data_IF_267714901619
#
_entry.id   IF_267714901619
#
_cell.length_a   1.000
_cell.length_b   1.000
_cell.length_c   1.000
_cell.angle_alpha   90.00
_cell.angle_beta   90.00
_cell.angle_gamma   90.00
#
_symmetry.space_group_name_H-M   'P 1'
#
loop_
_entity.id
_entity.type
_entity.pdbx_description
1 polymer ?
#
# COMPACT_ATOMS: atom_id res chain seq x y z
N UNK A 1 13.50 13.20 13.42
CA UNK A 1 13.93 13.36 12.04
C UNK A 1 13.10 11.69 11.17
N UNK A 2 12.50 11.22 10.44
CA UNK A 2 12.48 9.89 10.08
C UNK A 2 12.99 9.79 8.46
N UNK A 3 14.28 9.52 8.83
CA UNK A 3 14.66 9.20 7.91
C UNK A 3 14.29 7.75 6.52
N UNK A 4 14.15 8.40 5.30
CA UNK A 4 14.56 7.31 4.25
C UNK A 4 13.73 6.26 4.61
N UNK A 5 12.42 5.60 3.57
CA UNK A 5 12.40 4.48 3.58
C UNK A 5 10.72 4.45 2.55
N UNK A 6 9.70 4.76 2.87
CA UNK A 6 8.70 4.98 2.15
C UNK A 6 8.44 6.34 1.85
N UNK A 7 8.54 6.61 0.57
CA UNK A 7 8.24 7.73 -0.59
C UNK A 7 6.71 7.55 -0.46
N UNK A 8 5.41 8.55 -0.43
CA UNK A 8 4.51 8.00 -0.42
C UNK A 8 4.08 7.93 -1.93
N UNK A 9 3.40 6.71 -2.26
CA UNK A 9 3.22 6.09 -3.55
C UNK A 9 2.34 7.52 -4.70
N UNK A 10 2.64 7.44 -5.17
CA UNK A 10 1.94 8.57 -6.65
C UNK A 10 0.96 7.59 -6.64
N UNK A 11 -0.12 7.97 -6.15
CA UNK A 11 -1.28 7.11 -6.27
C UNK A 11 -1.95 6.47 -7.60
N UNK A 12 -1.66 5.30 -8.37
CA UNK A 12 -1.68 4.56 -9.22
C UNK A 12 -2.99 4.37 -9.50
N UNK A 13 -4.29 4.38 -9.94
CA UNK A 13 -4.88 3.59 -10.21
C UNK A 13 -6.10 3.24 -11.25
N UNK A 14 -6.62 2.34 -11.65
CA UNK A 14 -7.33 2.28 -13.11
C UNK A 14 -9.10 3.03 -12.41
N UNK A 15 -9.62 3.31 -13.99
CA UNK A 15 -11.06 3.28 -14.13
C UNK A 15 -11.57 2.57 -14.70
N UNK A 16 -12.74 2.24 -13.96
CA UNK A 16 -13.79 0.87 -14.44
C UNK A 16 -15.23 1.65 -14.69
N UNK A 17 -15.54 1.15 -16.33
CA UNK A 17 -16.86 2.31 -16.33
C UNK A 17 -17.89 0.98 -16.25
N UNK A 18 -19.10 1.07 -16.39
CA UNK A 18 -20.37 0.33 -16.21
C UNK A 18 -20.46 -0.96 -16.69
N UNK A 19 -19.82 -1.05 -18.11
CA UNK A 19 -19.40 -2.72 -18.46
C UNK A 19 -18.11 -3.47 -17.70
N UNK A 20 -17.64 -3.16 -16.48
CA UNK A 20 -16.22 -3.99 -15.88
C UNK A 20 -14.95 -3.53 -16.55
N UNK A 21 -15.11 -2.96 -17.50
CA UNK A 21 -13.73 -2.26 -18.35
C UNK A 21 -12.85 -0.97 -17.86
N UNK A 22 -11.75 -0.88 -17.72
CA UNK A 22 -10.54 -0.18 -17.82
C UNK A 22 -10.67 0.53 -18.60
N UNK A 23 -10.37 2.02 -18.51
CA UNK A 23 -10.14 3.23 -19.01
C UNK A 23 -8.80 2.68 -19.33
N UNK A 24 -8.36 2.91 -20.88
CA UNK A 24 -7.09 1.86 -21.38
C UNK A 24 -6.44 3.84 -22.51
N UNK A 25 -5.08 4.10 -22.21
CA UNK A 25 -4.77 4.45 -23.10
C UNK A 25 -3.53 3.64 -24.01
N UNK A 26 -3.88 3.65 -25.41
CA UNK A 26 -3.09 2.64 -26.37
C UNK A 26 -1.84 3.04 -26.72
N UNK A 27 -1.18 2.95 -26.96
CA UNK A 27 0.31 2.61 -27.28
C UNK A 27 0.43 4.02 -28.22
N UNK A 28 0.11 3.51 -29.50
CA UNK A 28 0.52 4.73 -30.00
C UNK A 28 -1.67 5.28 -30.90
N UNK A 29 -0.99 6.40 -31.68
CA UNK A 29 -2.46 7.09 -32.34
C UNK A 29 -3.04 8.22 -31.06
N UNK A 30 -2.50 7.53 -29.71
CA UNK A 30 -2.94 8.72 -28.55
C UNK A 30 -4.56 8.74 -28.54
N UNK A 31 -5.02 7.24 -28.60
CA UNK A 31 -6.32 7.26 -28.37
C UNK A 31 -6.41 6.32 -27.04
N UNK A 32 -7.76 6.71 -26.45
CA UNK A 32 -8.18 5.96 -25.57
C UNK A 32 -9.56 5.10 -25.82
N UNK A 33 -9.80 3.84 -25.17
CA UNK A 33 -11.12 2.95 -25.11
C UNK A 33 -11.28 2.74 -23.76
N UNK A 34 -12.12 1.63 -23.27
CA UNK A 34 -12.59 1.26 -22.32
C UNK A 34 -12.63 -0.63 -22.39
N UNK A 35 -12.12 -1.39 -22.95
CA UNK A 35 -12.20 -2.51 -23.87
C UNK A 35 -11.43 -3.48 -22.93
N UNK A 36 -10.53 -3.07 -21.81
CA UNK A 36 -9.54 -4.00 -20.92
C UNK A 36 -10.16 -4.66 -20.10
N UNK A 37 -10.04 -5.89 -19.37
CA UNK A 37 -10.93 -6.88 -18.56
C UNK A 37 -10.17 -6.54 -17.42
N UNK A 38 -9.07 -6.18 -17.62
CA UNK A 38 -7.80 -6.13 -16.00
C UNK A 38 -7.16 -4.75 -16.04
N UNK A 39 -6.67 -4.43 -15.00
CA UNK A 39 -5.70 -3.50 -14.59
C UNK A 39 -4.64 -4.09 -14.95
N UNK A 40 -3.85 -3.50 -15.92
CA UNK A 40 -2.02 -3.24 -16.55
C UNK A 40 -1.71 -2.44 -16.69
N UNK A 41 -0.48 -2.30 -17.31
CA UNK A 41 0.75 -1.41 -17.41
C UNK A 41 -0.47 -0.12 -18.13
N UNK A 42 -1.24 0.02 -19.01
CA UNK A 42 -1.91 0.88 -20.33
C UNK A 42 -3.40 1.40 -19.28
N UNK A 43 -3.83 0.58 -18.47
CA UNK A 43 -4.92 1.01 -17.44
C UNK A 43 -4.30 1.66 -16.27
N UNK A 44 -3.57 1.82 -16.12
CA UNK A 44 -2.73 2.46 -14.88
C UNK A 44 -2.97 4.20 -15.43
N UNK A 45 -3.70 4.84 -14.68
CA UNK A 45 -3.67 6.65 -14.15
C UNK A 45 -2.95 7.08 -13.06
N UNK A 46 -2.60 8.30 -13.15
CA UNK A 46 -2.33 9.05 -12.00
C UNK A 46 -2.97 10.43 -11.85
N UNK A 47 -3.58 10.77 -10.64
CA UNK A 47 -4.29 12.30 -10.69
C UNK A 47 -3.08 13.43 -10.44
N UNK A 48 -3.33 14.24 -11.13
CA UNK A 48 -2.28 15.29 -10.72
C UNK A 48 -3.21 16.66 -10.22
N UNK A 49 -3.25 17.74 -9.18
CA UNK A 49 -3.80 18.59 -8.88
C UNK A 49 -3.41 19.92 -9.87
N UNK A 50 -4.32 20.41 -9.89
CA UNK A 50 -3.25 22.16 -10.72
C UNK A 50 -3.08 22.65 -9.35
N UNK A 51 -2.20 23.49 -9.50
CA UNK A 51 -1.48 24.51 -8.66
C UNK A 51 -2.08 25.74 -7.84
N UNK A 52 -3.12 26.15 -8.87
CA UNK A 52 -3.70 27.47 -8.84
C UNK A 52 -5.04 27.13 -8.12
N UNK A 53 -5.51 26.49 -8.70
CA UNK A 53 -7.15 25.41 -8.68
C UNK A 53 -6.72 23.95 -8.34
N UNK A 54 -7.23 23.81 -6.36
CA UNK A 54 -7.27 22.75 -5.95
C UNK A 54 -8.35 21.78 -6.30
N UNK A 55 -9.29 22.08 -7.35
CA UNK A 55 -10.81 21.68 -7.31
C UNK A 55 -10.38 21.04 -9.06
N UNK A 56 -9.23 21.30 -9.84
CA UNK A 56 -8.75 20.79 -11.49
C UNK A 56 -8.25 20.10 -10.95
N UNK A 57 -7.98 18.88 -12.07
CA UNK A 57 -7.19 17.73 -12.11
C UNK A 57 -7.10 17.51 -13.45
N UNK A 58 -6.01 16.88 -13.54
CA UNK A 58 -5.22 16.03 -14.72
C UNK A 58 -5.01 15.03 -14.47
N UNK A 59 -5.36 14.14 -15.22
CA UNK A 59 -5.30 12.20 -15.36
C UNK A 59 -4.29 11.95 -16.47
N UNK A 60 -3.03 11.81 -15.89
CA UNK A 60 -1.79 11.33 -16.59
C UNK A 60 -1.91 9.82 -16.89
N UNK A 61 -1.60 9.34 -18.14
CA UNK A 61 -1.54 7.79 -18.27
C UNK A 61 -0.22 7.25 -17.97
N UNK A 62 0.28 6.29 -18.36
CA UNK A 62 1.41 5.48 -18.54
C UNK A 62 2.80 5.59 -19.34
N UNK A 63 1.78 6.35 -20.01
CA UNK A 63 2.83 7.48 -21.17
C UNK A 63 3.46 8.12 -20.57
N UNK A 64 3.17 9.11 -19.81
CA UNK A 64 3.24 10.66 -18.98
C UNK A 64 2.53 11.53 -20.00
N UNK A 65 1.31 11.48 -20.58
CA UNK A 65 0.81 12.09 -21.46
C UNK A 65 -0.72 11.90 -20.67
N UNK A 66 -1.70 13.37 -21.47
CA UNK A 66 -2.88 13.39 -20.16
C UNK A 66 -4.07 13.59 -20.67
N UNK A 67 -5.24 13.16 -20.15
CA UNK A 67 -6.69 13.07 -21.16
C UNK A 67 -7.07 14.17 -21.53
N UNK A 68 -7.73 14.63 -22.73
CA UNK A 68 -8.23 15.84 -23.10
C UNK A 68 -9.49 15.35 -23.66
N UNK A 69 -10.51 16.68 -23.72
CA UNK A 69 -11.69 16.64 -24.60
C UNK A 69 -11.22 18.30 -25.10
N UNK A 70 -11.58 17.71 -26.52
CA UNK A 70 -12.34 19.27 -27.01
C UNK A 70 -13.50 19.52 -27.31
N UNK A 71 -14.20 20.88 -27.71
CA UNK A 71 -15.32 21.68 -27.80
C UNK A 71 -16.12 20.52 -28.44
N UNK A 72 -15.91 19.33 -29.22
CA UNK A 72 -17.16 18.67 -29.96
C UNK A 72 -16.69 17.39 -29.72
N UNK A 73 -16.39 17.05 -28.20
CA UNK A 73 -16.33 15.94 -27.11
C UNK A 73 -15.55 14.81 -27.55
N UNK A 74 -14.48 15.27 -28.12
CA UNK A 74 -13.90 13.99 -29.00
C UNK A 74 -12.33 13.65 -27.75
N UNK A 75 -12.17 12.65 -27.36
CA UNK A 75 -10.98 12.60 -26.32
C UNK A 75 -9.96 12.22 -26.69
N UNK A 76 -9.13 12.83 -27.06
CA UNK A 76 -7.46 12.17 -26.71
C UNK A 76 -6.59 11.65 -25.41
N UNK A 77 -5.45 11.32 -25.76
CA UNK A 77 -4.20 11.18 -24.60
C UNK A 77 -3.40 11.70 -25.34
N UNK A 78 -2.98 12.73 -25.53
CA UNK A 78 -1.59 13.06 -26.66
C UNK A 78 -0.70 14.18 -26.16
N UNK A 79 -1.01 15.00 -25.67
CA UNK A 79 -0.89 16.05 -24.32
C UNK A 79 -0.15 15.70 -23.36
N UNK A 80 1.57 16.20 -24.08
CA UNK A 80 2.52 16.19 -22.69
C UNK A 80 2.65 16.94 -22.01
N UNK A 81 1.66 18.00 -21.93
CA UNK A 81 1.57 19.28 -20.42
C UNK A 81 0.59 19.08 -20.15
N UNK A 82 0.04 20.33 -19.31
CA UNK A 82 -1.55 20.85 -19.00
C UNK A 82 -1.82 21.94 -20.19
N UNK A 83 -2.34 22.21 -20.51
CA UNK A 83 -3.32 22.10 -21.32
C UNK A 83 -4.84 22.75 -20.54
N UNK A 84 -6.24 23.99 -21.80
CA UNK A 84 -6.68 23.93 -21.01
C UNK A 84 -8.00 22.97 -21.33
N UNK A 85 -8.50 21.74 -22.50
CA UNK A 85 -8.89 20.42 -22.77
C UNK A 85 -7.98 19.31 -22.02
N UNK A 86 -7.65 19.47 -21.00
CA UNK A 86 -6.76 18.46 -20.24
C UNK A 86 -7.40 18.79 -18.85
N UNK A 87 -8.05 19.80 -18.16
CA UNK A 87 -8.74 19.97 -17.26
C UNK A 87 -9.97 19.19 -16.60
N UNK A 88 -9.58 18.72 -15.82
CA UNK A 88 -11.07 17.86 -15.52
C UNK A 88 -11.50 18.22 -14.13
N UNK A 89 -13.04 18.28 -13.73
CA UNK A 89 -13.28 18.23 -12.15
C UNK A 89 -14.00 16.69 -12.13
N UNK A 90 -14.01 16.41 -10.87
CA UNK A 90 -14.45 15.05 -10.22
C UNK A 90 -15.46 15.33 -9.85
N UNK A 91 -16.68 14.51 -9.56
CA UNK A 91 -18.06 14.88 -9.39
C UNK A 91 -18.25 13.33 -8.50
N UNK A 92 -17.89 13.28 -7.45
CA UNK A 92 -18.42 11.70 -6.75
C UNK A 92 -20.16 11.25 -6.34
N UNK A 93 -20.28 10.64 -6.68
CA UNK A 93 -21.36 9.80 -6.46
C UNK A 93 -21.59 9.01 -5.07
N UNK A 94 -22.81 9.29 -4.68
CA UNK A 94 -23.08 8.15 -2.80
C UNK A 94 -22.65 6.57 -3.57
N UNK A 95 -23.22 5.92 -4.59
CA UNK A 95 -22.42 4.81 -5.14
C UNK A 95 -21.09 4.72 -5.33
N UNK A 96 -20.58 5.70 -4.65
CA UNK A 96 -18.69 5.22 -4.48
C UNK A 96 -18.18 5.96 -6.20
N UNK A 97 -18.94 5.28 -7.21
CA UNK A 97 -18.64 6.29 -8.63
C UNK A 97 -18.21 7.81 -9.37
N UNK A 98 -17.53 7.87 -9.43
CA UNK A 98 -16.83 9.45 -10.27
C UNK A 98 -17.62 9.61 -11.41
N UNK A 99 -17.81 10.93 -11.81
CA UNK A 99 -18.30 11.36 -13.20
C UNK A 99 -16.81 12.26 -13.32
N UNK A 100 -16.14 12.30 -14.81
CA UNK A 100 -15.41 13.20 -15.10
C UNK A 100 -16.01 14.33 -15.68
N UNK A 101 -15.57 15.72 -15.47
CA UNK A 101 -16.35 16.94 -16.05
C UNK A 101 -15.23 17.54 -16.67
N UNK A 102 -15.06 18.03 -17.85
CA UNK A 102 -14.49 19.22 -18.86
C UNK A 102 -14.97 20.01 -17.91
N UNK A 103 -13.84 20.94 -17.24
CA UNK A 103 -13.97 22.13 -16.53
C UNK A 103 -14.44 22.98 -17.82
N UNK A 104 -13.73 23.35 -19.15
CA UNK A 104 -13.97 24.14 -20.10
C UNK A 104 -15.54 24.02 -20.38
N UNK A 105 -15.60 22.67 -20.91
CA UNK A 105 -16.71 22.35 -22.10
C UNK A 105 -17.61 22.39 -20.95
N UNK A 106 -17.78 22.00 -19.54
CA UNK A 106 -18.95 21.55 -18.53
C UNK A 106 -19.93 20.01 -19.23
N UNK A 107 -18.78 19.46 -19.92
CA UNK A 107 -19.61 18.00 -20.21
C UNK A 107 -19.08 17.04 -19.46
N UNK A 108 -19.57 15.87 -19.47
CA UNK A 108 -19.08 14.55 -19.00
C UNK A 108 -18.55 13.34 -19.37
N UNK A 109 -17.33 13.07 -18.97
CA UNK A 109 -16.45 11.83 -19.70
C UNK A 109 -17.56 10.49 -19.79
N UNK A 110 -17.12 9.95 -20.97
CA UNK A 110 -18.32 8.56 -20.53
C UNK A 110 -17.91 7.55 -21.87
N UNK A 111 -18.47 6.63 -22.16
CA UNK A 111 -18.93 5.62 -22.84
C UNK A 111 -18.15 3.88 -22.52
N UNK A 112 -18.01 3.45 -23.33
CA UNK A 112 -17.87 2.02 -23.68
C UNK A 112 -16.87 1.79 -25.05
N UNK A 113 -16.27 0.76 -25.05
CA UNK A 113 -15.23 0.03 -25.86
C UNK A 113 -14.21 1.39 -26.54
N UNK A 114 -14.55 1.31 -27.73
CA UNK A 114 -14.12 2.49 -28.76
C UNK A 114 -14.76 3.63 -28.68
N UNK A 115 -15.97 3.76 -28.08
CA UNK A 115 -16.71 5.07 -28.33
C UNK A 115 -16.70 5.63 -26.98
N UNK A 116 -15.93 6.34 -26.33
CA UNK A 116 -15.50 6.98 -25.36
C UNK A 116 -15.60 8.61 -25.99
N UNK A 117 -16.50 9.41 -25.32
CA UNK A 117 -16.71 11.04 -25.76
C UNK A 117 -17.07 11.62 -24.23
N UNK A 118 -16.26 12.83 -24.30
CA UNK A 118 -16.72 13.61 -23.31
C UNK A 118 -17.84 14.98 -23.66
N UNK A 119 -19.32 15.02 -24.11
CA UNK A 119 -20.06 15.50 -24.65
C UNK A 119 -21.38 15.56 -24.02
N UNK A 120 -21.99 14.35 -22.98
CA UNK A 120 -22.97 14.48 -21.93
C UNK A 120 -23.03 15.76 -21.25
N UNK A 121 -24.36 16.59 -21.00
CA UNK A 121 -24.53 17.32 -20.32
C UNK A 121 -25.07 16.50 -18.82
N UNK A 122 -25.66 15.61 -18.77
CA UNK A 122 -26.18 14.64 -17.70
C UNK A 122 -25.22 13.60 -17.45
N UNK A 123 -25.34 13.12 -16.21
CA UNK A 123 -23.98 12.20 -15.98
C UNK A 123 -25.55 10.81 -16.23
N UNK A 124 -25.25 10.20 -16.70
CA UNK A 124 -25.56 8.07 -16.82
C UNK A 124 -24.86 7.41 -16.49
N UNK A 125 -25.13 6.06 -16.24
CA UNK A 125 -24.73 5.04 -16.33
C UNK A 125 -22.91 4.84 -16.91
N UNK A 126 -23.00 5.31 -18.66
CA UNK A 126 -22.40 5.71 -19.13
C UNK A 126 -21.18 6.55 -18.63
N UNK A 127 -21.32 7.52 -17.75
CA UNK A 127 -20.30 8.90 -17.42
C UNK A 127 -19.60 8.24 -16.21
N UNK A 128 -19.81 7.29 -15.74
CA UNK A 128 -19.71 6.87 -14.15
C UNK A 128 -18.37 5.88 -14.10
N UNK A 129 -17.12 5.71 -13.72
CA UNK A 129 -16.26 5.50 -13.17
C UNK A 129 -15.99 4.89 -11.73
N UNK A 130 -15.60 3.50 -11.78
CA UNK A 130 -15.10 3.36 -10.34
C UNK A 130 -13.68 2.94 -10.18
N UNK A 131 -13.00 4.02 -9.06
CA UNK A 131 -11.99 4.13 -9.13
C UNK A 131 -11.18 2.56 -8.37
N UNK A 132 -10.22 2.12 -9.03
CA UNK A 132 -9.35 0.90 -8.32
C UNK A 132 -8.01 1.05 -8.49
N UNK A 133 -7.61 1.06 -6.64
CA UNK A 133 -6.26 1.01 -6.52
C UNK A 133 -5.28 0.45 -7.43
N UNK A 134 -4.41 0.92 -8.05
CA UNK A 134 -3.13 -0.08 -8.66
C UNK A 134 -2.05 -0.25 -7.94
N UNK A 135 -2.25 -0.75 -6.21
CA UNK A 135 -2.00 -1.40 -5.26
C UNK A 135 -2.29 -2.52 -5.24
N UNK A 136 -1.27 -3.37 -4.47
CA UNK A 136 -1.52 -4.83 -3.46
C UNK A 136 -2.31 -4.55 -2.42
N UNK A 137 -3.57 -5.20 -1.98
CA UNK A 137 -4.38 -4.55 -1.25
C UNK A 137 -3.94 -4.75 0.07
N UNK A 138 -2.97 -4.97 0.50
CA UNK A 138 -2.69 -5.02 1.60
C UNK A 138 -1.48 -4.14 1.92
N UNK A 139 -2.26 -2.88 2.60
CA UNK A 139 -0.97 -1.82 3.00
C UNK A 139 -0.76 -1.36 4.02
N UNK A 140 -0.05 0.12 4.26
CA UNK A 140 -0.26 0.64 5.62
C UNK A 140 -0.36 2.19 5.75
N UNK A 141 -1.29 2.30 6.65
CA UNK A 141 -2.08 4.02 6.34
C UNK A 141 -1.77 4.70 7.42
N UNK A 142 -0.76 5.99 7.09
CA UNK A 142 -0.12 6.84 7.42
C UNK A 142 -1.51 8.04 7.82
N UNK A 143 -1.14 8.54 9.11
CA UNK A 143 -1.93 9.87 9.02
C UNK A 143 -1.64 10.99 8.91
N UNK A 144 -1.71 12.10 7.91
CA UNK A 144 -1.07 13.28 7.33
C UNK A 144 -1.19 14.31 8.57
N UNK A 145 -2.09 14.13 9.37
CA UNK A 145 -2.36 14.82 10.56
C UNK A 145 -1.44 14.53 11.37
N UNK A 146 -1.38 13.28 12.16
CA UNK A 146 -0.57 12.79 13.28
C UNK A 146 0.93 12.09 12.98
N UNK A 147 1.20 11.93 11.49
CA UNK A 147 2.28 11.24 11.40
C UNK A 147 2.63 9.95 12.21
N UNK A 148 1.89 9.39 12.27
CA UNK A 148 1.37 7.98 13.33
C UNK A 148 0.49 6.87 11.92
N UNK A 149 0.93 5.91 12.22
CA UNK A 149 0.07 4.24 11.90
C UNK A 149 -0.98 4.05 12.21
N UNK A 150 -1.84 3.26 11.46
CA UNK A 150 -2.88 2.76 11.66
C UNK A 150 -2.50 1.01 12.29
N UNK A 151 -2.91 0.90 13.24
CA UNK A 151 -3.09 -0.48 13.42
C UNK A 151 -4.08 -0.88 14.33
N UNK A 152 -4.36 -2.23 14.64
CA UNK A 152 -5.39 -2.94 15.34
C UNK A 152 -5.14 -2.85 16.77
N UNK A 153 -5.80 -2.40 17.80
CA UNK A 153 -5.49 -2.18 18.88
C UNK A 153 -6.17 -3.90 19.49
N UNK A 154 -5.36 -4.89 19.99
CA UNK A 154 -6.56 -5.77 20.32
C UNK A 154 -7.41 -5.42 21.84
N UNK A 155 -6.54 -4.87 22.78
CA UNK A 155 -6.99 -4.56 23.94
C UNK A 155 -8.76 -3.86 23.86
N UNK A 156 -8.34 -2.70 23.01
CA UNK A 156 -9.30 -1.82 23.07
C UNK A 156 -10.35 -2.24 21.79
N UNK A 157 -10.03 -2.93 20.70
CA UNK A 157 -10.69 -3.44 19.76
C UNK A 157 -11.53 -2.31 18.97
N UNK A 158 -10.38 -1.78 18.58
CA UNK A 158 -10.39 -0.61 17.50
C UNK A 158 -9.19 -0.33 16.59
N UNK A 159 -8.81 0.52 15.44
CA UNK A 159 -8.10 1.13 14.66
C UNK A 159 -7.51 2.40 15.45
N UNK A 160 -6.32 2.21 16.21
CA UNK A 160 -5.88 3.40 16.38
C UNK A 160 -4.73 3.65 15.89
N UNK A 161 -4.07 5.05 15.51
CA UNK A 161 -3.42 5.72 14.99
C UNK A 161 -2.77 6.61 15.64
N UNK A 162 -1.39 5.84 16.40
CA UNK A 162 -0.64 6.34 16.94
C UNK A 162 0.81 5.95 16.82
N UNK A 163 0.99 4.48 16.27
CA UNK A 163 2.38 4.22 16.10
C UNK A 163 2.86 4.82 15.05
N UNK A 164 5.07 4.63 15.55
CA UNK A 164 5.54 5.29 14.92
C UNK A 164 5.82 4.67 13.47
N UNK A 165 6.14 3.29 13.65
CA UNK A 165 6.46 2.39 12.25
C UNK A 165 5.40 1.31 12.33
N UNK A 166 5.37 1.27 11.05
CA UNK A 166 4.27 0.00 10.43
C UNK A 166 4.79 -1.56 10.88
N UNK A 167 5.02 -1.82 11.83
CA UNK A 167 5.47 -2.82 12.52
C UNK A 167 4.43 -3.99 12.79
N UNK A 168 4.70 -5.30 13.13
CA UNK A 168 4.20 -6.21 13.25
C UNK A 168 2.64 -6.37 12.47
N UNK A 169 1.74 -7.60 12.83
CA UNK A 169 0.80 -7.83 12.14
C UNK A 169 -0.49 -7.06 12.47
N UNK A 170 -0.34 -6.47 13.41
CA UNK A 170 -1.48 -5.22 13.72
C UNK A 170 -1.60 -4.14 12.82
N UNK A 171 -0.32 -3.74 12.24
CA UNK A 171 0.11 -2.58 11.77
C UNK A 171 -0.68 -3.04 10.03
N UNK A 172 -1.00 -4.03 9.30
CA UNK A 172 -1.55 -4.38 8.20
C UNK A 172 -2.97 -3.65 8.39
N UNK A 173 -3.27 -3.60 7.21
CA UNK A 173 -4.43 -3.33 6.86
C UNK A 173 -4.94 -4.14 5.67
N UNK A 174 -5.81 -4.31 5.15
CA UNK A 174 -6.44 -4.84 3.62
C UNK A 174 -7.71 -4.40 3.52
N UNK A 175 -7.38 -3.75 2.42
CA UNK A 175 -8.48 -2.56 1.36
C UNK A 175 -8.82 -3.77 0.80
N UNK A 176 -10.41 -3.95 0.87
CA UNK A 176 -11.11 -4.70 0.31
C UNK A 176 -12.36 -3.85 -0.60
N UNK A 177 -11.92 -4.08 -2.07
CA UNK A 177 -13.05 -3.48 -2.99
C UNK A 177 -13.93 -4.33 -3.27
N UNK A 178 -15.29 -3.54 -3.23
CA UNK A 178 -16.28 -4.10 -3.60
C UNK A 178 -17.43 -2.95 -4.21
N UNK A 179 -17.70 -3.36 -5.36
CA UNK A 179 -19.28 -2.75 -5.48
C UNK A 179 -19.09 -0.56 -5.85
N UNK A 180 -17.49 -0.19 -5.90
CA UNK A 180 -16.90 1.05 -5.77
C UNK A 180 -16.34 1.00 -4.89
N UNK A 181 -16.37 0.53 -3.67
CA UNK A 181 -16.24 1.01 -2.58
C UNK A 181 -15.08 0.50 -2.17
N UNK A 182 -14.52 0.62 -0.60
CA UNK A 182 -13.37 0.33 -0.43
C UNK A 182 -13.60 0.07 0.99
N UNK A 183 -13.48 -0.92 1.48
CA UNK A 183 -13.44 -1.14 3.26
C UNK A 183 -12.19 -1.47 3.69
N UNK A 184 -11.64 -1.29 5.26
CA UNK A 184 -10.75 -1.74 5.44
C UNK A 184 -11.24 -2.89 6.70
N UNK A 185 -10.11 -3.78 6.16
CA UNK A 185 -9.95 -4.93 6.81
C UNK A 185 -8.80 -5.19 8.03
N UNK A 186 -8.79 -5.67 9.08
CA UNK A 186 -7.89 -5.99 10.09
C UNK A 186 -7.27 -7.18 9.86
N UNK A 187 -6.13 -7.25 10.25
CA UNK A 187 -5.36 -8.79 10.61
C UNK A 187 -6.31 -9.42 11.32
N UNK A 188 -7.33 -9.25 11.93
CA UNK A 188 -8.20 -10.88 12.62
C UNK A 188 -9.20 -10.70 11.95
N UNK A 189 -9.45 -10.11 10.75
CA UNK A 189 -10.36 -10.26 9.47
C UNK A 189 -11.96 -9.69 9.83
N UNK A 190 -12.00 -8.91 10.84
CA UNK A 190 -12.54 -7.50 11.32
C UNK A 190 -12.51 -6.46 10.05
N UNK A 191 -13.81 -5.50 10.06
CA UNK A 191 -14.19 -4.52 9.30
C UNK A 191 -14.45 -3.28 9.96
N UNK A 192 -13.72 -2.20 10.01
CA UNK A 192 -13.56 -0.74 10.66
C UNK A 192 -15.41 -0.26 9.67
N UNK A 193 -16.45 0.23 10.85
CA UNK A 193 -17.45 0.35 10.58
C UNK A 193 -17.09 1.96 10.98
N UNK A 194 -17.62 2.66 10.45
CA UNK A 194 -17.90 4.47 10.64
C UNK A 194 -17.98 4.91 12.21
N UNK A 195 -18.39 4.36 12.74
CA UNK A 195 -18.83 4.89 14.27
C UNK A 195 -17.47 4.12 14.73
N UNK A 196 -15.78 3.66 14.21
CA UNK A 196 -15.43 2.91 14.72
C UNK A 196 -15.11 2.04 15.07
N UNK A 197 -16.23 1.19 15.24
CA UNK A 197 -15.90 -0.64 15.66
C UNK A 197 -15.56 -1.52 14.89
N UNK A 198 -15.43 -2.68 15.16
CA UNK A 198 -14.54 -3.77 14.06
C UNK A 198 -15.93 -4.97 13.75
N UNK A 199 -16.23 -4.58 12.65
CA UNK A 199 -17.25 -5.77 12.52
C UNK A 199 -16.64 -7.23 11.62
N UNK A 200 -17.60 -8.48 12.25
CA UNK A 200 -17.08 -9.21 11.53
C UNK A 200 -17.75 -9.27 9.94
N UNK A 201 -18.54 -8.87 9.39
CA UNK A 201 -19.11 -8.79 8.52
C UNK A 201 -18.99 -7.52 7.81
N UNK A 202 -19.11 -7.20 5.94
CA UNK A 202 -19.06 -5.84 5.24
C UNK A 202 -20.60 -5.58 5.39
N UNK A 203 -21.06 -4.04 5.25
CA UNK A 203 -22.20 -3.56 4.92
C UNK A 203 -21.77 -2.20 4.60
N UNK A 204 -22.83 -1.18 4.52
CA UNK A 204 -23.12 0.32 4.23
C UNK A 204 -22.10 0.81 5.45
N UNK A 205 -21.88 0.50 6.72
CA UNK A 205 -21.29 1.21 7.54
C UNK A 205 -19.81 0.88 7.49
N UNK A 206 -19.37 -0.27 6.47
CA UNK A 206 -17.76 -0.03 6.54
C UNK A 206 -16.98 -0.06 5.37
N UNK A 207 -18.52 0.36 4.28
CA UNK A 207 -17.60 0.39 2.83
C UNK A 207 -17.42 2.26 3.10
N UNK A 208 -16.30 2.49 2.19
CA UNK A 208 -15.94 3.88 2.40
C UNK A 208 -15.49 4.24 0.34
N UNK A 209 -16.30 5.17 -0.07
CA UNK A 209 -16.14 5.83 -1.23
C UNK A 209 -14.63 6.53 -1.03
N UNK A 210 -13.56 6.35 -1.66
CA UNK A 210 -12.18 6.93 -2.16
C UNK A 210 -12.16 8.48 -2.31
N UNK A 211 -11.82 9.50 -1.86
CA UNK A 211 -11.40 10.58 -2.26
C UNK A 211 -10.09 10.78 -2.56
N UNK A 212 -9.62 11.23 -3.72
CA UNK A 212 -8.14 12.46 -3.53
C UNK A 212 -7.95 14.04 -3.36
N UNK A 213 -7.51 13.88 -2.54
CA UNK A 213 -7.12 15.57 -1.68
C UNK A 213 -5.93 16.07 -1.89
N UNK A 214 -4.67 16.59 -2.97
CA UNK A 214 -3.30 16.74 -2.61
C UNK A 214 -2.67 15.52 -2.76
N UNK A 215 -3.24 14.81 -3.31
CA UNK A 215 -2.37 13.82 -3.41
C UNK A 215 -2.49 12.22 -2.76
N UNK A 216 -3.30 12.92 -1.46
CA UNK A 216 -3.94 11.98 -0.37
C UNK A 216 -4.85 11.44 -0.37
N UNK A 217 -5.06 10.30 0.12
CA UNK A 217 -6.94 9.64 0.56
C UNK A 217 -7.04 9.88 1.30
N UNK A 218 -8.69 10.44 1.20
CA UNK A 218 -9.65 10.18 2.06
C UNK A 218 -10.73 9.27 2.05
N UNK A 219 -11.44 9.32 2.78
CA UNK A 219 -12.35 7.87 2.99
C UNK A 219 -13.77 8.26 3.88
N UNK A 220 -14.38 8.29 2.74
CA UNK A 220 -16.05 8.84 2.67
C UNK A 220 -16.88 7.50 2.86
N UNK A 221 -17.83 8.10 4.10
CA UNK A 221 -18.52 7.02 4.52
C UNK A 221 -20.07 7.22 3.80
N UNK A 222 -21.18 6.13 4.45
CA UNK A 222 -22.28 5.93 3.85
C UNK A 222 -22.88 7.51 3.55
N UNK A 223 -22.78 8.32 4.91
CA UNK A 223 -23.40 9.74 5.09
C UNK A 223 -22.37 10.98 5.03
N UNK A 224 -21.93 10.62 3.97
CA UNK A 224 -20.45 11.63 3.16
C UNK A 224 -19.54 12.29 4.36
N UNK A 225 -19.57 11.81 5.36
CA UNK A 225 -18.46 11.87 6.29
C UNK A 225 -17.55 11.62 6.05
N UNK A 226 -16.34 11.82 6.51
CA UNK A 226 -14.81 11.29 6.52
C UNK A 226 -14.19 10.48 7.71
N UNK A 227 -13.66 9.44 7.64
CA UNK A 227 -12.32 8.78 8.28
C UNK A 227 -11.81 9.86 9.42
N UNK A 228 -11.47 10.08 10.68
CA UNK A 228 -9.94 10.92 10.86
C UNK A 228 -9.55 10.18 12.29
N UNK A 229 -8.38 10.35 12.59
CA UNK A 229 -7.81 9.85 13.72
C UNK A 229 -8.73 10.84 15.28
N UNK A 230 -9.24 10.15 15.97
CA UNK A 230 -10.02 11.03 17.10
C UNK A 230 -9.88 10.64 18.32
N UNK A 231 -9.39 11.11 19.69
CA UNK A 231 -9.49 11.22 21.08
C UNK A 231 -7.47 11.09 21.19
N UNK A 232 -6.84 10.39 22.35
CA UNK A 232 -5.69 10.22 22.71
C UNK A 232 -4.96 8.73 21.96
N UNK A 233 -5.32 7.62 21.60
CA UNK A 233 -4.79 6.72 21.00
C UNK A 233 -5.23 6.85 19.02
N UNK A 234 -5.93 7.76 19.14
CA UNK A 234 -6.53 8.12 17.85
C UNK A 234 -7.33 6.95 16.72
N UNK A 235 -8.52 6.84 17.60
CA UNK A 235 -9.58 5.69 17.40
C UNK A 235 -9.83 6.30 15.54
N UNK A 236 -9.51 5.56 14.81
CA UNK A 236 -10.25 5.96 13.28
C UNK A 236 -11.96 5.50 13.47
N UNK A 237 -12.23 6.52 12.81
CA UNK A 237 -13.60 6.40 12.78
C UNK A 237 -14.50 7.97 11.80
N UNK A 238 -15.49 8.00 11.10
CA UNK A 238 -16.07 9.08 10.43
C UNK A 238 -15.89 10.72 11.86
N UNK A 239 -15.21 11.42 11.38
CA UNK A 239 -15.70 12.87 11.88
C UNK A 239 -17.43 13.20 11.59
N UNK A 240 -17.41 14.84 11.98
CA UNK A 240 -18.43 15.39 11.43
C UNK A 240 -18.23 16.35 10.49
N UNK A 241 -16.65 16.47 9.56
CA UNK A 241 -16.62 17.15 8.85
C UNK A 241 -17.36 16.38 7.16
N UNK A 242 -18.13 17.39 6.18
CA UNK A 242 -18.29 16.52 5.33
C UNK A 242 -17.71 17.05 4.05
N UNK A 243 -16.52 18.00 3.69
CA UNK A 243 -14.93 17.93 3.18
C UNK A 243 -13.58 17.45 3.85
N UNK A 244 -13.19 16.99 3.55
CA UNK A 244 -11.51 16.36 4.15
C UNK A 244 -11.03 17.57 3.86
N UNK A 245 -10.41 17.57 5.20
CA UNK A 245 -9.35 19.10 5.78
C UNK A 245 -7.99 17.88 6.27
N UNK A 246 -6.81 18.21 6.80
CA UNK A 246 -5.82 17.82 7.16
C UNK A 246 -5.83 16.43 7.80
N UNK A 247 -6.79 16.77 8.82
CA UNK A 247 -6.91 15.40 9.85
C UNK A 247 -7.52 14.01 9.14
N UNK A 248 -8.49 14.35 7.84
CA UNK A 248 -9.06 13.09 7.10
C UNK A 248 -7.91 12.51 5.95
N UNK A 249 -6.73 13.29 5.89
CA UNK A 249 -6.25 12.53 4.65
C UNK A 249 -4.93 11.64 5.24
N UNK A 250 -4.53 10.77 4.37
CA UNK A 250 -3.87 9.57 4.30
C UNK A 250 -3.17 9.14 3.32
N UNK A 251 -2.01 8.56 3.78
CA UNK A 251 -0.83 8.41 3.10
C UNK A 251 -1.20 6.44 3.02
N UNK A 252 -1.17 6.39 1.81
CA UNK A 252 -1.24 4.70 1.48
C UNK A 252 -0.13 3.52 1.54
N UNK A 253 0.83 3.16 2.31
CA UNK A 253 1.89 2.74 1.61
C UNK A 253 2.05 1.39 1.61
N UNK A 254 2.66 0.29 0.64
CA UNK A 254 2.66 -0.67 0.30
C UNK A 254 3.52 -1.41 1.68
N UNK A 255 2.60 -2.66 2.23
CA UNK A 255 3.14 -3.41 3.26
C UNK A 255 4.48 -4.36 2.55
N UNK A 256 5.77 -4.48 3.47
CA UNK A 256 6.24 -4.87 2.89
C UNK A 256 6.34 -6.87 3.90
N UNK A 257 6.68 -7.33 3.27
CA UNK A 257 6.61 -8.83 4.38
C UNK A 257 7.48 -8.58 5.28
N UNK A 258 6.41 -8.88 6.68
CA UNK A 258 7.70 -9.80 7.68
C UNK A 258 7.95 -10.09 8.35
N UNK A 259 8.73 -11.10 8.89
CA UNK A 259 9.05 -12.55 9.58
C UNK A 259 9.42 -12.58 10.17
N UNK A 260 9.21 -13.85 11.03
CA UNK A 260 9.71 -14.51 12.56
C UNK A 260 10.36 -15.37 12.49
N UNK A 261 11.64 -15.47 12.62
CA UNK A 261 12.60 -16.07 12.61
C UNK A 261 13.01 -17.48 13.77
N UNK A 262 12.33 -18.91 13.84
CA UNK A 262 12.56 -19.80 14.60
C UNK A 262 13.49 -20.44 14.69
N UNK A 263 14.81 -20.42 15.63
CA UNK A 263 15.98 -21.17 15.21
C UNK A 263 15.85 -22.81 15.60
N UNK A 264 16.50 -23.62 15.26
CA UNK A 264 16.48 -25.07 15.53
C UNK A 264 16.38 -25.54 17.33
N UNK A 265 17.05 -24.35 18.23
CA UNK A 265 16.70 -24.65 19.52
C UNK A 265 15.29 -24.60 19.74
N UNK A 266 13.86 -24.24 18.87
CA UNK A 266 12.93 -23.58 19.36
C UNK A 266 12.64 -22.07 19.64
N UNK A 267 13.34 -21.27 19.73
CA UNK A 267 13.49 -20.28 20.13
C UNK A 267 13.76 -19.21 19.17
N UNK A 268 12.84 -17.84 19.17
CA UNK A 268 12.93 -16.69 18.29
C UNK A 268 14.12 -15.93 17.92
N UNK A 269 14.44 -15.48 17.11
CA UNK A 269 16.01 -14.44 16.99
C UNK A 269 15.38 -12.93 17.32
N UNK A 270 15.71 -12.51 17.90
CA UNK A 270 15.97 -11.13 18.70
C UNK A 270 17.33 -10.78 18.54
N UNK A 271 16.93 -9.21 18.87
CA UNK A 271 17.49 -7.95 19.03
C UNK A 271 17.97 -7.40 20.17
N UNK A 272 17.09 -8.08 21.26
CA UNK A 272 16.70 -7.48 22.83
C UNK A 272 18.08 -7.53 23.51
N UNK A 273 19.17 -8.79 23.16
CA UNK A 273 20.15 -8.54 23.80
C UNK A 273 21.27 -7.74 23.31
N UNK A 274 20.91 -6.74 22.40
CA UNK A 274 21.53 -5.55 21.90
C UNK A 274 22.14 -6.08 20.49
N UNK A 275 23.40 -5.35 20.52
CA UNK A 275 24.33 -6.09 19.08
C UNK A 275 23.70 -7.11 18.03
N UNK A 276 24.24 -8.02 19.24
CA UNK A 276 24.25 -9.35 18.05
C UNK A 276 23.39 -10.02 18.23
N UNK A 277 22.09 -10.78 17.19
CA UNK A 277 21.30 -11.67 17.39
C UNK A 277 21.80 -12.64 17.83
N UNK A 278 20.43 -12.70 18.20
CA UNK A 278 19.97 -14.00 19.18
C UNK A 278 18.84 -14.86 18.96
N UNK A 279 18.85 -15.93 18.88
CA UNK A 279 17.62 -17.10 19.48
C UNK A 279 17.68 -17.42 20.86
N UNK A 280 16.55 -16.68 21.36
CA UNK A 280 16.28 -16.64 23.02
C UNK A 280 15.43 -16.81 23.38
N UNK A 281 14.23 -16.24 22.49
CA UNK A 281 12.91 -15.05 23.20
C UNK A 281 12.02 -16.82 23.13
N UNK A 282 11.40 -16.44 23.94
CA UNK A 282 9.87 -17.60 23.76
C UNK A 282 8.48 -16.77 22.54
N UNK A 283 8.52 -15.04 22.86
CA UNK A 283 7.37 -14.75 22.47
C UNK A 283 7.71 -13.85 21.14
N UNK A 284 6.61 -13.38 20.45
CA UNK A 284 6.69 -12.88 19.05
C UNK A 284 6.36 -10.91 19.20
N UNK A 285 7.32 -10.51 19.29
CA UNK A 285 7.41 -9.03 19.18
C UNK A 285 8.20 -8.40 18.55
N UNK A 286 7.90 -6.73 18.57
CA UNK A 286 8.54 -6.22 17.46
C UNK A 286 9.94 -6.16 17.47
N UNK A 287 10.94 -6.72 18.49
CA UNK A 287 12.10 -6.87 18.39
C UNK A 287 12.59 -8.42 18.24
N UNK A 288 11.37 -9.52 17.63
CA UNK A 288 11.40 -10.97 16.72
C UNK A 288 10.98 -10.63 15.54
N UNK A 289 10.29 -9.18 15.64
CA UNK A 289 10.07 -9.43 13.68
C UNK A 289 10.96 -8.60 12.89
N UNK A 290 11.22 -9.32 11.70
CA UNK A 290 12.16 -8.51 10.74
C UNK A 290 11.33 -7.91 9.21
N UNK A 291 12.02 -7.27 8.66
CA UNK A 291 10.63 -7.08 7.58
C UNK A 291 11.91 -8.05 6.73
N UNK A 292 11.71 -8.45 5.48
CA UNK A 292 12.64 -9.25 4.70
C UNK A 292 12.15 -8.60 3.52
N UNK A 293 13.08 -7.57 2.77
CA UNK A 293 13.35 -6.96 1.28
C UNK A 293 14.14 -8.21 0.04
N UNK A 294 13.44 -8.75 -0.67
CA UNK A 294 14.19 -9.38 -1.77
C UNK A 294 14.69 -8.51 -2.68
N UNK A 295 15.92 -8.50 -3.33
CA UNK A 295 16.45 -7.89 -4.29
C UNK A 295 16.63 -8.16 -5.43
N UNK A 296 16.27 -7.40 -6.99
CA UNK A 296 15.23 -7.71 -7.67
C UNK A 296 16.30 -8.56 -8.61
N UNK A 297 17.11 -8.09 -8.57
CA UNK A 297 18.72 -8.57 -9.60
C UNK A 297 19.14 -9.65 -9.47
N UNK A 298 19.44 -9.67 -7.47
CA UNK A 298 20.51 -10.66 -6.73
C UNK A 298 19.79 -11.92 -6.71
N UNK A 299 18.64 -11.72 -5.90
CA UNK A 299 17.58 -12.37 -5.31
C UNK A 299 17.93 -12.83 -4.38
N UNK A 300 18.86 -11.91 -3.68
CA UNK A 300 19.40 -11.76 -1.87
C UNK A 300 18.27 -11.39 -1.39
N UNK A 301 18.03 -11.57 -0.10
CA UNK A 301 16.97 -10.83 1.02
C UNK A 301 18.31 -9.94 1.67
N UNK A 302 17.25 -8.47 2.21
CA UNK A 302 17.87 -8.31 3.45
C UNK A 302 16.74 -8.58 4.67
N UNK A 303 17.43 -8.00 6.11
CA UNK A 303 16.43 -8.00 7.09
C UNK A 303 16.53 -6.71 7.86
N UNK A 304 15.23 -6.02 8.19
CA UNK A 304 15.39 -5.10 8.65
C UNK A 304 14.79 -5.19 10.14
N UNK A 305 14.99 -4.29 11.07
CA UNK A 305 14.64 -4.40 12.20
C UNK A 305 13.97 -3.39 12.53
N UNK A 306 12.58 -3.08 13.65
CA UNK A 306 12.26 -2.55 14.03
C UNK A 306 13.06 -1.12 14.43
N UNK A 307 13.93 -1.31 14.83
CA UNK A 307 14.96 -0.03 14.90
C UNK A 307 15.13 0.25 13.81
N UNK A 308 15.20 -0.04 12.78
CA UNK A 308 15.49 0.42 10.99
C UNK A 308 16.96 -0.26 10.67
N UNK A 309 17.74 -0.66 11.92
CA UNK A 309 18.91 -1.14 11.24
C UNK A 309 19.23 -2.26 10.14
N UNK A 310 19.50 -2.82 10.06
CA UNK A 310 19.78 -4.04 8.86
C UNK A 310 20.64 -4.84 10.04
N UNK A 311 20.12 -6.28 9.55
CA UNK A 311 21.21 -7.44 9.39
C UNK A 311 22.70 -7.12 8.70
N UNK A 312 23.45 -7.90 9.63
CA UNK A 312 24.91 -7.46 8.82
C UNK A 312 25.29 -8.93 9.30
N UNK A 313 26.59 -9.56 8.58
CA UNK A 313 27.07 -9.88 8.99
C UNK A 313 28.85 -9.12 9.21
N UNK A 314 29.40 -9.82 10.31
CA UNK A 314 30.70 -9.14 10.21
C UNK A 314 31.85 -9.63 10.33
N UNK A 315 32.95 -9.41 10.31
CA UNK A 315 34.44 -10.01 10.42
C UNK A 315 34.61 -11.45 10.99
N UNK A 316 34.00 -11.45 11.97
CA UNK A 316 34.35 -12.72 13.06
C UNK A 316 33.28 -13.87 12.64
N UNK A 317 32.50 -13.45 11.50
CA UNK A 317 31.25 -14.59 11.08
C UNK A 317 30.02 -14.35 11.96
N UNK A 318 29.90 -13.59 13.18
CA UNK A 318 28.76 -12.92 13.81
C UNK A 318 27.55 -12.44 13.00
N UNK A 319 26.20 -12.20 13.19
CA UNK A 319 24.80 -11.42 12.49
C UNK A 319 24.91 -10.58 13.65
N UNK A 320 25.18 -9.33 13.11
CA UNK A 320 24.67 -8.19 14.20
C UNK A 320 23.48 -7.29 13.70
N UNK A 321 23.09 -6.12 14.15
CA UNK A 321 21.73 -5.67 13.86
C UNK A 321 21.93 -4.33 14.00
N UNK A 322 23.62 -3.93 12.85
CA UNK A 322 23.82 -2.70 13.20
C UNK A 322 24.16 -1.67 12.21
N UNK A 323 23.88 -2.21 11.28
CA UNK A 323 23.98 -1.40 9.50
C UNK A 323 22.58 -0.60 9.10
N UNK A 324 23.26 0.43 9.03
CA UNK A 324 22.17 1.66 8.57
C UNK A 324 22.26 1.92 7.52
N UNK A 325 22.67 0.97 6.29
CA UNK A 325 22.73 0.89 4.93
C UNK A 325 22.68 -0.82 4.34
N UNK A 326 22.10 -0.98 3.28
CA UNK A 326 22.36 -1.88 2.16
C UNK A 326 24.01 -2.04 1.75
N UNK A 327 24.36 -2.85 1.93
CA UNK A 327 25.72 -3.78 1.70
C UNK A 327 25.57 -5.32 1.11
N UNK A 328 26.70 -5.88 0.70
CA UNK A 328 27.16 -6.84 0.29
C UNK A 328 26.78 -7.79 1.60
N UNK A 329 27.29 -7.28 2.81
CA UNK A 329 27.21 -7.89 3.85
C UNK A 329 25.98 -8.00 4.83
N UNK A 330 25.19 -7.34 3.84
CA UNK A 330 23.58 -6.97 4.75
C UNK A 330 23.14 -8.19 4.15
N UNK A 331 23.56 -8.40 2.80
CA UNK A 331 22.33 -9.51 1.91
C UNK A 331 22.80 -10.97 2.20
N UNK A 332 21.79 -11.40 2.08
CA UNK A 332 21.41 -13.20 2.24
C UNK A 332 21.03 -13.94 1.46
N UNK A 333 21.36 -14.73 1.30
CA UNK A 333 20.68 -15.87 0.32
C UNK A 333 19.80 -16.80 1.26
N UNK A 334 18.20 -17.11 0.72
CA UNK A 334 17.57 -17.83 1.71
C UNK A 334 17.48 -19.11 0.47
N UNK A 335 17.33 -20.44 1.18
CA UNK A 335 17.58 -22.00 0.23
C UNK A 335 16.05 -22.35 1.35
N UNK A 336 15.13 -22.54 0.24
CA UNK A 336 13.69 -22.95 0.98
C UNK A 336 13.87 -24.46 0.42
N UNK A 337 13.67 -25.05 2.25
CA UNK A 337 13.60 -26.07 3.04
C UNK A 337 12.48 -26.95 3.53
N UNK A 338 11.51 -26.96 2.60
CA UNK A 338 9.81 -27.32 2.80
C UNK A 338 9.24 -26.36 3.66
N UNK A 339 9.31 -26.38 4.96
CA UNK A 339 9.05 -25.94 5.92
C UNK A 339 10.28 -24.56 7.10
N UNK A 340 11.00 -25.06 6.28
CA UNK A 340 12.17 -24.65 6.88
C UNK A 340 12.99 -24.12 5.65
N UNK A 341 14.23 -23.09 6.32
CA UNK A 341 15.13 -22.30 5.61
C UNK A 341 16.70 -22.32 6.28
N UNK A 342 17.40 -22.72 5.22
CA UNK A 342 18.85 -21.82 5.33
C UNK A 342 19.23 -20.84 4.88
N UNK A 343 19.89 -20.12 5.43
CA UNK A 343 20.41 -18.18 5.16
C UNK A 343 21.71 -18.63 5.42
N UNK A 344 22.36 -18.19 3.74
CA UNK A 344 23.49 -18.25 3.54
C UNK A 344 24.27 -16.55 3.58
N UNK A 345 25.17 -15.98 4.05
CA UNK A 345 25.85 -14.93 4.35
C UNK A 345 26.68 -14.37 2.99
N UNK A 346 27.38 -13.43 2.78
CA UNK A 346 28.24 -13.22 1.67
C UNK A 346 29.25 -14.01 1.74
N UNK A 347 29.86 -14.46 2.94
CA UNK A 347 30.97 -15.23 2.93
C UNK A 347 31.33 -16.73 2.93
N UNK A 348 29.61 -17.10 1.88
CA UNK A 348 29.24 -18.06 1.27
C UNK A 348 28.93 -19.18 2.37
N UNK A 349 29.16 -18.78 3.70
CA UNK A 349 28.30 -20.15 4.96
C UNK A 349 27.35 -19.73 5.32
N UNK A 350 26.56 -20.68 5.70
CA UNK A 350 24.89 -21.12 6.43
C UNK A 350 25.30 -20.28 8.02
N UNK A 351 24.33 -19.25 8.02
CA UNK A 351 23.91 -19.43 9.58
C UNK A 351 23.35 -20.12 10.55
N UNK A 352 24.00 -20.35 11.31
CA UNK A 352 23.97 -21.36 12.47
C UNK A 352 23.61 -20.62 14.08
N UNK A 353 22.90 -21.38 14.92
CA UNK A 353 22.48 -20.89 16.11
C UNK A 353 24.07 -21.92 17.00
N UNK A 354 24.24 -20.38 18.13
CA UNK A 354 25.20 -21.45 18.73
C UNK A 354 24.59 -22.27 20.31
N UNK A 355 25.21 -22.77 21.07
CA UNK A 355 24.41 -22.91 22.74
C UNK A 355 23.80 -22.10 22.91
N UNK A 356 24.38 -20.94 22.78
CA UNK A 356 23.83 -19.57 23.88
C UNK A 356 22.62 -18.59 23.15
N UNK A 357 22.68 -19.26 21.45
CA UNK A 357 21.92 -18.84 21.03
C UNK A 357 22.11 -17.85 19.64
N UNK A 358 23.26 -17.36 19.87
CA UNK A 358 24.11 -16.34 19.43
C UNK A 358 23.97 -16.77 17.40
N UNK A 359 23.93 -16.23 16.53
CA UNK A 359 23.92 -16.62 15.06
C UNK A 359 24.90 -16.08 14.73
N UNK A 360 25.82 -17.04 13.94
CA UNK A 360 26.74 -16.92 13.04
C UNK A 360 27.14 -17.94 12.03
N UNK A 361 27.26 -17.30 10.83
CA UNK A 361 27.76 -17.57 9.44
C UNK A 361 29.21 -18.33 9.34
N UNK A 362 28.98 -19.56 10.08
CA UNK A 362 30.48 -20.47 9.96
C UNK A 362 30.33 -22.07 9.50
N UNK A 363 28.83 -22.46 8.97
CA UNK A 363 28.77 -23.67 8.05
C UNK A 363 29.03 -23.77 6.80
N UNK A 364 29.73 -24.37 6.25
CA UNK A 364 29.78 -24.54 4.81
C UNK A 364 28.58 -25.86 4.23
N UNK A 365 27.64 -26.50 4.72
CA UNK A 365 26.98 -27.20 4.73
C UNK A 365 25.41 -27.01 5.78
N UNK A 366 24.74 -27.39 4.89
CA UNK A 366 23.19 -27.15 5.50
C UNK A 366 22.61 -28.59 6.35
N UNK A 367 23.31 -28.08 7.95
CA UNK A 367 22.84 -29.11 8.64
C UNK A 367 21.54 -29.13 9.21
N UNK A 368 21.76 -29.90 10.97
CA UNK A 368 20.60 -29.99 11.21
C UNK A 368 19.90 -28.41 11.94
N UNK A 369 20.68 -27.45 12.46
CA UNK A 369 20.48 -26.38 12.86
C UNK A 369 20.08 -24.88 11.84
N UNK A 370 19.12 -25.66 11.17
CA UNK A 370 18.41 -24.84 10.32
C UNK A 370 17.62 -23.71 10.92
N UNK A 371 17.17 -22.53 10.22
CA UNK A 371 15.61 -21.88 10.81
C UNK A 371 14.57 -22.49 10.35
N UNK A 372 13.09 -21.70 11.25
CA UNK A 372 12.11 -22.05 10.40
C UNK A 372 11.36 -20.76 10.93
N UNK A 373 11.39 -20.09 8.98
CA UNK A 373 10.34 -18.90 9.19
C UNK A 373 8.64 -18.80 9.24
N UNK A 374 8.74 -17.68 10.16
CA UNK A 374 7.15 -17.76 10.24
C UNK A 374 7.08 -16.04 9.37
N UNK A 375 6.34 -16.44 8.09
CA UNK A 375 5.28 -15.28 7.38
C UNK A 375 4.57 -14.82 8.33
N UNK A 376 4.77 -13.52 8.98
CA UNK A 376 3.40 -12.84 9.27
C UNK A 376 2.52 -12.49 8.16
N UNK A 377 2.65 -12.30 6.93
CA UNK A 377 2.24 -12.29 6.23
C UNK A 377 2.71 -13.13 4.79
N UNK A 378 1.45 -14.33 4.14
CA UNK A 378 1.46 -14.31 2.89
C UNK A 378 1.51 -13.82 1.47
N UNK A 379 2.37 -12.80 1.18
CA UNK A 379 2.47 -12.15 -0.50
C UNK A 379 2.30 -12.82 -1.21
N UNK A 380 1.75 -12.83 -2.55
CA UNK A 380 1.77 -13.54 -3.39
C UNK A 380 2.42 -12.93 -4.20
N UNK A 381 3.94 -13.37 -4.39
CA UNK A 381 4.95 -12.81 -4.96
C UNK A 381 4.17 -13.08 -6.57
N UNK A 382 4.38 -12.15 -7.68
CA UNK A 382 3.92 -12.12 -8.95
C UNK A 382 5.34 -12.06 -9.55
#
# INVERSE_FOLDING_TARGET
MPANGNHPLKLQFGLINHEGRYLTAENFSFKVNASAPSLKKKQIWTLEQDSQDIQVVYLRSHLGRYLASDKDGKVTCEADGHNSDCRFLIVAQSDGRWALQSEQHLRFFGGSRDYLSCFAQVITNAELWAMHLALHPQANLLSVARRRYAHLSMEDGEIAVDVNIPWGVAALLTLVYMDGKYCLKTCDGRFLSNDGKLLTQSGRATAYTLELKCGKLAFKDCEGKYLSPMGPTGTLRSGRCSKPGKDELFDLEESHPQVVLMAANGRYVSIRQGVSLAANQDDETDMETFQMEIDKETRKCTFRSSQGNYWALVAHGGIQSTATEVSANTMFAVEWLGHKVAIKANNGKYICTKKNGQLLAVSDSVGERLLKVFFSFILSLH
#
